data_IF_729079273543
#
_entry.id   IF_729079273543
#
_cell.length_a   1.000
_cell.length_b   1.000
_cell.length_c   1.000
_cell.angle_alpha   90.00
_cell.angle_beta   90.00
_cell.angle_gamma   90.00
#
_symmetry.space_group_name_H-M   'P 1'
#
loop_
_entity.id
_entity.type
_entity.pdbx_description
1 polymer ?
#
# COMPACT_ATOMS: atom_id res chain seq x y z
N UNK A 1 2.66 56.21 -42.00
CA UNK A 1 2.58 56.34 -40.90
C UNK A 1 1.67 54.81 -40.82
N UNK A 2 0.89 54.40 -41.35
CA UNK A 2 0.43 52.98 -40.97
C UNK A 2 0.81 51.68 -40.95
N UNK A 3 1.98 51.97 -41.96
CA UNK A 3 3.19 50.53 -42.38
C UNK A 3 3.83 49.78 -41.06
N UNK A 4 4.45 51.50 -39.85
CA UNK A 4 4.64 51.39 -38.96
C UNK A 4 4.62 50.61 -37.55
N UNK A 5 3.05 51.10 -37.71
CA UNK A 5 2.01 50.49 -36.74
C UNK A 5 2.00 49.31 -36.38
N UNK A 6 1.28 48.84 -38.12
CA UNK A 6 1.60 47.09 -38.30
C UNK A 6 2.22 46.15 -38.06
N UNK A 7 3.67 46.91 -38.22
CA UNK A 7 5.17 45.85 -37.68
C UNK A 7 4.89 45.82 -35.98
N UNK A 8 4.75 46.86 -36.01
CA UNK A 8 4.76 47.08 -34.34
C UNK A 8 4.02 45.92 -33.87
N UNK A 9 2.76 46.19 -34.05
CA UNK A 9 1.98 45.13 -33.60
C UNK A 9 1.86 43.65 -33.99
N UNK A 10 2.63 43.15 -35.11
CA UNK A 10 2.98 42.02 -35.35
C UNK A 10 3.80 41.49 -34.62
N UNK A 11 4.69 42.26 -33.83
CA UNK A 11 5.96 42.13 -33.08
C UNK A 11 5.60 41.89 -32.26
N UNK A 12 4.79 42.42 -31.32
CA UNK A 12 4.02 42.46 -29.89
C UNK A 12 3.18 40.99 -30.15
N UNK A 13 2.18 40.89 -31.31
CA UNK A 13 1.34 39.69 -31.51
C UNK A 13 2.67 38.19 -31.33
N UNK A 14 3.89 38.44 -31.94
CA UNK A 14 4.40 37.37 -31.83
C UNK A 14 5.16 37.26 -30.76
N UNK A 15 5.64 38.22 -29.68
CA UNK A 15 6.23 37.86 -28.22
C UNK A 15 5.26 37.28 -27.71
N UNK A 16 3.71 38.11 -27.50
CA UNK A 16 2.83 37.14 -26.60
C UNK A 16 2.73 35.95 -26.88
N UNK A 17 2.74 35.28 -27.87
CA UNK A 17 2.43 34.36 -28.29
C UNK A 17 3.79 32.95 -28.09
N UNK A 18 4.55 33.35 -28.30
CA UNK A 18 6.42 33.02 -28.03
C UNK A 18 5.60 33.11 -26.35
N UNK A 19 5.33 33.73 -25.62
CA UNK A 19 5.14 33.87 -23.68
C UNK A 19 4.45 32.84 -23.82
N UNK A 20 3.46 32.58 -24.66
CA UNK A 20 1.97 31.70 -23.95
C UNK A 20 2.35 30.15 -24.57
N UNK A 21 3.15 30.01 -25.37
CA UNK A 21 4.06 29.01 -25.92
C UNK A 21 4.87 28.08 -25.22
N UNK A 22 5.73 29.39 -23.94
CA UNK A 22 6.88 28.29 -23.19
C UNK A 22 6.35 28.45 -21.87
N UNK A 23 5.10 29.17 -21.75
CA UNK A 23 3.96 29.04 -20.42
C UNK A 23 3.34 27.39 -20.33
N UNK A 24 2.65 27.11 -21.77
CA UNK A 24 2.10 26.22 -21.79
C UNK A 24 3.49 24.74 -22.03
N UNK A 25 4.59 25.06 -22.67
CA UNK A 25 5.17 23.90 -22.70
C UNK A 25 5.96 23.66 -20.88
N UNK A 26 6.46 24.55 -20.53
CA UNK A 26 6.49 24.61 -18.77
C UNK A 26 5.34 23.71 -18.20
N UNK A 27 4.25 24.46 -18.33
CA UNK A 27 2.91 23.17 -18.07
C UNK A 27 3.29 21.83 -18.12
N UNK A 28 3.30 21.75 -19.11
CA UNK A 28 3.10 20.27 -19.99
C UNK A 28 4.08 19.51 -19.41
N UNK A 29 5.85 19.83 -19.50
CA UNK A 29 7.01 19.81 -18.47
C UNK A 29 6.83 19.42 -16.33
N UNK A 30 6.21 20.35 -16.21
CA UNK A 30 5.86 20.12 -14.66
C UNK A 30 4.78 18.52 -14.61
N UNK A 31 3.94 18.96 -15.17
CA UNK A 31 2.88 17.22 -15.28
C UNK A 31 3.40 16.18 -15.70
N UNK A 32 4.38 16.39 -16.76
CA UNK A 32 5.06 15.03 -16.79
C UNK A 32 6.20 14.73 -15.32
N UNK A 33 6.98 15.50 -15.05
CA UNK A 33 7.46 15.62 -14.03
C UNK A 33 6.54 14.93 -12.62
N UNK A 34 4.99 15.42 -12.47
CA UNK A 34 3.98 14.85 -11.58
C UNK A 34 3.90 13.74 -11.72
N UNK A 35 3.51 13.04 -13.22
CA UNK A 35 3.20 11.97 -13.42
C UNK A 35 4.60 10.84 -13.25
N UNK A 36 5.58 11.27 -13.51
CA UNK A 36 6.44 10.46 -13.19
C UNK A 36 6.86 10.27 -11.96
N UNK A 37 6.97 10.84 -11.07
CA UNK A 37 6.92 10.73 -9.52
C UNK A 37 5.62 10.43 -9.30
N UNK A 38 4.60 10.29 -9.49
CA UNK A 38 3.15 9.51 -9.27
C UNK A 38 3.96 8.06 -9.08
N UNK A 39 3.94 7.45 -10.54
CA UNK A 39 4.23 5.95 -11.07
C UNK A 39 5.37 5.68 -10.74
N UNK A 40 6.44 6.00 -10.08
CA UNK A 40 7.59 5.69 -9.31
C UNK A 40 6.92 5.78 -7.76
N UNK A 41 6.24 6.44 -7.59
CA UNK A 41 5.51 6.12 -5.80
C UNK A 41 4.84 5.33 -5.57
N UNK A 42 4.58 4.87 -6.80
CA UNK A 42 2.83 3.97 -6.57
C UNK A 42 3.55 2.34 -7.13
N UNK A 43 4.84 2.40 -7.80
CA UNK A 43 5.60 1.17 -7.94
C UNK A 43 6.63 1.19 -6.84
N UNK A 44 7.13 1.99 -6.19
CA UNK A 44 7.93 1.57 -4.70
C UNK A 44 7.06 1.33 -3.39
N UNK A 45 5.50 1.82 -3.89
CA UNK A 45 4.96 1.26 -2.31
C UNK A 45 4.18 -0.25 -2.67
N UNK A 46 4.30 -0.18 -3.77
CA UNK A 46 3.58 -1.97 -4.38
C UNK A 46 5.35 -2.55 -4.30
N UNK A 47 6.48 -2.26 -4.70
CA UNK A 47 7.15 -3.27 -4.44
C UNK A 47 7.43 -3.55 -2.83
N UNK A 48 6.97 -2.70 -2.46
CA UNK A 48 7.84 -2.63 -0.33
C UNK A 48 5.79 -3.39 -0.01
N UNK A 49 5.12 -3.80 -0.67
CA UNK A 49 4.11 -4.35 0.38
C UNK A 49 4.24 -5.94 -0.83
N UNK A 50 4.92 -5.76 -1.41
CA UNK A 50 4.85 -7.37 -2.49
C UNK A 50 6.36 -7.52 -1.45
N UNK A 51 7.18 -7.26 -1.20
CA UNK A 51 8.20 -7.87 -0.62
C UNK A 51 7.94 -8.21 0.85
N UNK A 52 7.14 -7.21 1.81
CA UNK A 52 6.54 -7.51 2.93
C UNK A 52 5.73 -8.53 3.11
N UNK A 53 4.63 -8.93 2.28
CA UNK A 53 3.87 -10.11 2.48
C UNK A 53 5.03 -11.36 1.58
N UNK A 54 5.89 -11.41 1.08
CA UNK A 54 6.83 -12.15 0.65
C UNK A 54 7.70 -12.91 1.73
N UNK A 55 8.07 -11.78 2.31
CA UNK A 55 8.60 -12.20 3.33
C UNK A 55 7.96 -12.69 4.97
N UNK A 56 6.56 -12.03 5.10
CA UNK A 56 5.60 -12.82 5.95
C UNK A 56 5.40 -14.24 5.31
N UNK A 57 5.22 -14.32 4.15
CA UNK A 57 4.79 -15.88 3.66
C UNK A 57 6.38 -16.91 4.01
N UNK A 58 7.32 -16.29 3.83
CA UNK A 58 8.37 -16.86 3.86
C UNK A 58 8.59 -17.50 5.58
N UNK A 59 8.42 -16.21 6.56
CA UNK A 59 8.53 -16.79 7.98
C UNK A 59 7.34 -17.67 8.50
N UNK A 60 6.03 -17.61 7.81
CA UNK A 60 5.05 -18.60 8.02
C UNK A 60 5.11 -19.71 7.83
N UNK A 61 5.89 -19.69 6.81
CA UNK A 61 6.27 -21.36 6.12
C UNK A 61 7.52 -22.10 7.17
N UNK A 62 8.05 -21.15 7.66
CA UNK A 62 9.52 -21.64 8.25
C UNK A 62 8.51 -21.75 9.71
N UNK A 63 7.63 -21.22 10.65
CA UNK A 63 6.80 -21.22 11.64
C UNK A 63 5.57 -21.85 11.75
N UNK A 64 5.27 -22.86 10.60
CA UNK A 64 4.44 -24.15 10.37
C UNK A 64 4.64 -25.28 10.85
N UNK A 65 5.25 -25.34 11.98
CA UNK A 65 5.68 -26.21 12.60
C UNK A 65 5.04 -26.75 13.83
N UNK A 66 4.24 -28.08 13.60
CA UNK A 66 3.14 -28.55 14.91
C UNK A 66 3.70 -27.95 16.69
N UNK A 67 4.38 -28.16 16.60
CA UNK A 67 4.82 -27.49 18.21
C UNK A 67 4.87 -26.05 18.36
N UNK A 68 5.15 -25.22 17.39
CA UNK A 68 4.32 -23.60 17.34
C UNK A 68 3.14 -23.42 17.49
N UNK A 69 2.39 -24.24 16.80
CA UNK A 69 1.15 -23.90 16.01
C UNK A 69 0.30 -24.74 17.45
N UNK A 70 1.05 -25.53 18.14
CA UNK A 70 0.68 -25.84 19.86
C UNK A 70 0.63 -24.47 20.47
N UNK A 71 1.32 -24.18 21.14
CA UNK A 71 2.57 -22.83 21.51
C UNK A 71 1.13 -22.09 21.38
N UNK A 72 1.35 -21.44 20.01
CA UNK A 72 0.64 -20.12 19.59
C UNK A 72 -1.14 -20.80 20.01
N UNK A 73 -1.83 -22.08 20.17
CA UNK A 73 -2.94 -22.48 20.15
C UNK A 73 -3.64 -22.16 21.86
N UNK A 74 -2.21 -22.68 22.71
CA UNK A 74 -2.22 -22.78 24.02
C UNK A 74 -2.49 -21.29 24.69
N UNK A 75 -1.33 -20.42 23.72
CA UNK A 75 -1.55 -19.04 24.22
C UNK A 75 -3.05 -18.22 24.03
N UNK A 76 -3.61 -18.52 22.97
CA UNK A 76 -4.35 -18.28 22.67
C UNK A 76 -5.79 -18.47 23.02
N UNK A 77 -5.97 -19.60 23.77
CA UNK A 77 -6.83 -20.31 24.78
C UNK A 77 -6.68 -19.74 26.12
N UNK A 78 -5.49 -19.42 26.74
CA UNK A 78 -5.27 -19.28 27.82
C UNK A 78 -5.74 -17.47 27.57
N UNK A 79 -5.81 -16.51 26.99
CA UNK A 79 -5.65 -15.16 26.78
C UNK A 79 -7.27 -15.07 26.64
N UNK A 80 -8.16 -15.88 26.01
CA UNK A 80 -9.06 -15.54 25.37
C UNK A 80 -10.34 -16.42 26.99
N UNK A 81 -9.81 -17.41 27.92
CA UNK A 81 -10.62 -18.24 28.09
C UNK A 81 -10.66 -17.22 29.77
N UNK A 82 -11.67 -16.26 29.99
CA UNK A 82 -12.53 -15.91 31.21
C UNK A 82 -13.08 -17.38 32.14
N UNK A 83 -12.12 -17.45 33.21
CA UNK A 83 -12.16 -18.38 33.89
C UNK A 83 -13.73 -18.00 34.66
N UNK A 84 -14.68 -18.35 34.39
CA UNK A 84 -15.52 -18.68 35.38
C UNK A 84 -16.04 -19.38 36.05
N UNK A 85 -15.59 -18.99 37.90
CA UNK A 85 -15.50 -19.79 39.04
C UNK A 85 -17.00 -19.82 39.34
N UNK A 86 -17.95 -20.63 39.14
CA UNK A 86 -19.09 -21.32 39.70
C UNK A 86 -19.48 -22.47 39.59
N UNK A 87 -20.41 -23.04 40.50
CA UNK A 87 -20.79 -24.64 40.46
C UNK A 87 -21.29 -25.56 39.49
N UNK A 88 -21.14 -24.69 38.23
CA UNK A 88 -21.46 -25.27 36.91
C UNK A 88 -20.64 -24.99 36.10
N UNK A 89 -19.58 -25.52 35.72
CA UNK A 89 -18.72 -25.15 34.69
C UNK A 89 -19.18 -25.33 33.14
N UNK A 90 -19.70 -24.82 32.25
CA UNK A 90 -19.89 -24.88 31.20
C UNK A 90 -19.30 -25.22 30.30
N UNK A 91 -19.56 -26.23 29.48
CA UNK A 91 -18.38 -27.15 27.92
C UNK A 91 -17.56 -26.26 27.78
N UNK A 92 -16.66 -26.15 27.71
CA UNK A 92 -15.38 -25.58 27.01
C UNK A 92 -15.35 -26.21 25.99
N UNK A 93 -16.20 -25.49 24.71
CA UNK A 93 -15.86 -26.49 23.65
C UNK A 93 -14.64 -26.79 23.14
N UNK A 94 -13.88 -28.00 23.88
CA UNK A 94 -13.13 -28.24 22.94
C UNK A 94 -12.90 -28.95 22.12
N UNK A 95 -12.88 -28.78 20.85
CA UNK A 95 -13.27 -29.06 19.38
C UNK A 95 -11.79 -29.08 18.75
N UNK A 96 -11.93 -31.04 18.03
CA UNK A 96 -11.27 -31.18 17.38
C UNK A 96 -10.02 -32.04 17.48
N UNK A 97 -9.27 -31.20 18.04
CA UNK A 97 -7.60 -31.95 18.01
C UNK A 97 -7.36 -33.01 19.18
N UNK A 98 -7.80 -32.93 20.10
CA UNK A 98 -7.75 -34.04 20.61
C UNK A 98 -8.10 -35.46 20.82
N UNK A 99 -9.00 -35.56 19.35
CA UNK A 99 -8.99 -37.05 19.27
C UNK A 99 -8.23 -38.03 18.25
N UNK A 100 -7.51 -36.60 17.66
CA UNK A 100 -6.60 -37.26 16.46
C UNK A 100 -5.29 -38.63 17.22
N UNK A 101 -5.16 -38.38 18.16
CA UNK A 101 -3.71 -38.76 19.27
C UNK A 101 -3.99 -39.73 19.76
N UNK A 102 -5.04 -40.19 19.39
CA UNK A 102 -5.84 -42.04 20.25
C UNK A 102 -6.52 -43.09 19.14
N UNK A 103 -5.83 -43.10 17.80
CA UNK A 103 -5.74 -44.54 16.71
C UNK A 103 -4.42 -44.34 16.58
#
# INVERSE_FOLDING_TARGET
>A
MAVSEAEKTANVSEILMEQKRMEKESSRRQQEIENQMYIARQKSLGDSDFYREMKEAEANRLKLTPEFLELKFNEAIADNTKIFFGDKVPNMVVDHKMLEVFQ
#
